data_IF_761979941655
#
_entry.id   IF_761979941655
#
_cell.length_a   1.000
_cell.length_b   1.000
_cell.length_c   1.000
_cell.angle_alpha   90.00
_cell.angle_beta   90.00
_cell.angle_gamma   90.00
#
_symmetry.space_group_name_H-M   'P 1'
#
loop_
_entity.id
_entity.type
_entity.pdbx_description
1 polymer ?
#
# COMPACT_ATOMS: atom_id res chain seq x y z
N UNK A 1 33.23 24.83 28.76
CA UNK A 1 32.18 24.90 28.03
C UNK A 1 31.38 23.68 27.90
N UNK A 2 30.22 23.35 27.98
CA UNK A 2 29.47 22.56 27.80
C UNK A 2 28.30 22.42 26.63
N UNK A 3 27.96 21.56 26.50
CA UNK A 3 26.96 21.18 25.71
C UNK A 3 26.65 21.69 24.39
N UNK A 4 26.46 20.46 23.11
CA UNK A 4 24.99 19.36 23.37
C UNK A 4 25.48 18.60 22.13
N UNK A 5 25.87 17.24 22.34
CA UNK A 5 25.33 16.50 21.41
C UNK A 5 23.96 16.14 21.06
N UNK A 6 23.17 16.15 20.34
CA UNK A 6 22.10 16.30 19.88
C UNK A 6 22.12 14.74 19.74
N UNK A 7 21.49 14.03 20.86
CA UNK A 7 20.90 12.95 21.03
C UNK A 7 19.32 12.92 19.88
N UNK A 8 19.51 12.36 18.84
CA UNK A 8 18.14 12.39 17.78
C UNK A 8 18.05 10.41 18.22
N UNK A 9 17.38 10.51 19.54
CA UNK A 9 16.83 8.99 20.12
C UNK A 9 15.88 9.17 18.85
N UNK A 10 15.69 8.52 17.70
CA UNK A 10 15.28 8.24 16.75
C UNK A 10 13.86 7.05 17.45
N UNK A 11 13.05 7.47 17.94
CA UNK A 11 11.78 6.46 18.35
C UNK A 11 12.03 5.56 17.25
N UNK A 12 12.30 4.60 17.24
CA UNK A 12 11.52 3.31 16.13
C UNK A 12 10.53 2.79 17.01
N UNK A 13 9.38 3.66 15.95
CA UNK A 13 8.38 2.76 16.10
C UNK A 13 8.18 1.75 15.37
N UNK A 14 8.55 0.22 15.94
CA UNK A 14 8.06 -0.64 15.07
C UNK A 14 7.00 -0.40 14.56
N UNK A 15 6.71 0.08 13.30
CA UNK A 15 5.75 -0.01 12.72
C UNK A 15 4.96 -2.01 12.94
N UNK A 16 4.00 -1.95 13.20
CA UNK A 16 3.76 -3.69 13.49
C UNK A 16 3.03 -4.21 12.20
N UNK A 17 3.23 -3.29 11.04
CA UNK A 17 2.76 -4.09 9.87
C UNK A 17 4.24 -4.12 8.96
N UNK A 18 4.08 -4.52 8.06
CA UNK A 18 5.09 -5.12 7.30
C UNK A 18 4.91 -3.19 5.59
N UNK A 19 5.92 -2.69 5.26
CA UNK A 19 5.79 -1.86 4.23
C UNK A 19 4.38 -2.34 3.47
N UNK A 20 3.72 -1.23 3.66
CA UNK A 20 2.46 -1.10 2.29
C UNK A 20 1.55 -2.80 2.80
N UNK A 21 1.87 -3.46 4.54
CA UNK A 21 1.08 -4.32 4.75
C UNK A 21 0.99 -5.60 4.89
N UNK A 22 1.33 -6.23 3.46
CA UNK A 22 1.53 -7.44 2.74
C UNK A 22 2.72 -7.26 3.10
N UNK A 23 2.93 -8.72 3.26
CA UNK A 23 4.27 -9.92 3.84
C UNK A 23 4.64 -9.82 1.89
N UNK A 24 6.05 -10.34 1.90
CA UNK A 24 6.88 -9.99 0.92
C UNK A 24 6.82 -11.29 -0.24
N UNK A 25 5.80 -12.57 0.23
CA UNK A 25 5.41 -13.93 -0.25
C UNK A 25 4.27 -13.39 -1.65
N UNK A 26 3.40 -12.81 -0.33
CA UNK A 26 2.00 -12.22 -1.10
C UNK A 26 2.24 -11.17 -2.33
N UNK A 27 3.09 -10.14 -1.83
CA UNK A 27 3.94 -9.16 -2.83
C UNK A 27 4.29 -9.91 -4.07
N UNK A 28 5.27 -10.82 -4.05
CA UNK A 28 6.08 -11.43 -5.42
C UNK A 28 5.08 -12.03 -5.56
N UNK A 29 3.80 -13.23 -5.28
CA UNK A 29 3.06 -14.09 -5.45
C UNK A 29 2.09 -13.15 -6.40
N UNK A 30 1.78 -11.68 -6.24
CA UNK A 30 0.78 -10.83 -6.87
C UNK A 30 1.91 -10.38 -7.93
N UNK A 31 3.14 -9.72 -7.88
CA UNK A 31 4.18 -9.46 -8.90
C UNK A 31 4.09 -9.92 -9.72
N UNK A 32 4.23 -11.61 -9.98
CA UNK A 32 4.33 -12.90 -11.10
C UNK A 32 3.09 -12.91 -11.24
N UNK A 33 1.36 -12.43 -11.26
CA UNK A 33 0.56 -12.13 -11.96
C UNK A 33 0.31 -11.26 -12.33
N UNK A 34 0.58 -9.73 -12.19
CA UNK A 34 0.56 -8.49 -12.59
C UNK A 34 1.62 -8.87 -14.44
N UNK A 35 2.74 -9.56 -14.15
CA UNK A 35 3.40 -9.86 -15.46
C UNK A 35 2.77 -10.48 -16.48
N UNK A 36 2.43 -11.65 -15.90
CA UNK A 36 1.29 -12.40 -17.06
C UNK A 36 0.46 -11.76 -17.17
N UNK A 37 -0.43 -11.22 -16.80
CA UNK A 37 -1.22 -10.61 -17.19
C UNK A 37 -1.21 -9.09 -18.19
N UNK A 38 -0.09 -8.46 -18.10
CA UNK A 38 0.84 -7.72 -19.00
C UNK A 38 1.25 -8.86 -20.23
N UNK A 39 1.67 -9.63 -19.75
CA UNK A 39 2.12 -10.09 -21.30
C UNK A 39 0.79 -10.77 -21.84
N UNK A 40 -0.37 -11.05 -21.59
CA UNK A 40 -1.77 -11.13 -21.96
C UNK A 40 -2.70 -10.74 -22.26
N UNK A 41 -2.71 -9.20 -22.87
CA UNK A 41 -3.98 -8.31 -22.91
C UNK A 41 -5.14 -8.86 -22.67
N UNK A 42 -5.83 -9.03 -21.55
CA UNK A 42 -7.16 -9.04 -21.28
C UNK A 42 -7.54 -10.37 -20.75
N UNK A 43 -6.74 -11.18 -20.35
CA UNK A 43 -6.31 -11.60 -19.61
C UNK A 43 -6.46 -12.02 -17.87
N UNK A 44 -7.64 -12.27 -17.59
CA UNK A 44 -7.64 -12.44 -16.06
C UNK A 44 -6.71 -13.58 -15.18
N UNK A 45 -5.52 -12.85 -14.91
CA UNK A 45 -4.81 -13.81 -14.28
C UNK A 45 -5.37 -14.09 -12.60
N UNK A 46 -5.95 -15.05 -12.34
CA UNK A 46 -6.24 -15.15 -10.97
C UNK A 46 -4.94 -15.24 -9.98
N UNK A 47 -5.15 -14.89 -8.67
CA UNK A 47 -4.09 -14.11 -7.92
C UNK A 47 -4.56 -14.72 -6.13
N UNK A 48 -4.33 -15.91 -5.27
CA UNK A 48 -4.43 -15.29 -4.26
C UNK A 48 -4.82 -14.47 -2.94
N UNK A 49 -5.68 -13.73 -3.16
CA UNK A 49 -5.98 -13.03 -2.52
C UNK A 49 -5.98 -13.26 -0.83
N UNK A 50 -5.34 -12.04 -0.43
CA UNK A 50 -5.38 -12.40 1.05
C UNK A 50 -6.75 -11.12 2.13
N UNK A 51 -6.46 -11.50 2.96
CA UNK A 51 -7.63 -10.95 3.98
C UNK A 51 -7.25 -9.40 4.41
N UNK A 52 -8.16 -8.33 3.77
CA UNK A 52 -7.33 -7.09 4.10
C UNK A 52 -8.59 -6.73 4.99
N UNK A 53 -7.80 -5.39 5.74
CA UNK A 53 -9.11 -4.58 7.22
C UNK A 53 -9.91 -4.07 6.27
N UNK A 54 -10.75 -4.35 5.08
CA UNK A 54 -11.56 -3.92 4.69
C UNK A 54 -12.35 -5.50 3.66
N UNK A 55 -13.83 -4.70 4.37
CA UNK A 55 -14.36 -5.83 3.37
C UNK A 55 -14.64 -6.18 2.11
N UNK A 56 -15.12 -7.46 1.69
CA UNK A 56 -14.93 -8.07 0.50
C UNK A 56 -15.83 -7.06 -0.65
N UNK A 57 -15.84 -6.54 -1.68
CA UNK A 57 -16.71 -5.82 -2.67
C UNK A 57 -15.58 -4.24 -2.38
N UNK A 58 -15.14 -3.69 -1.44
CA UNK A 58 -14.69 -2.74 -0.88
C UNK A 58 -13.41 -2.00 -1.40
N UNK A 59 -13.15 -2.87 -3.14
CA UNK A 59 -11.52 -2.75 -3.80
C UNK A 59 -10.44 -3.00 -2.90
N UNK A 60 -10.42 -4.61 -2.52
CA UNK A 60 -9.27 -5.10 -1.46
C UNK A 60 -8.47 -5.68 -2.56
N UNK A 61 -8.91 -5.68 -4.09
CA UNK A 61 -7.94 -6.29 -5.11
C UNK A 61 -7.19 -5.16 -5.31
N UNK A 62 -7.76 -4.08 -5.71
CA UNK A 62 -6.77 -3.02 -5.93
C UNK A 62 -6.05 -2.85 -5.55
N UNK A 63 -6.16 -2.47 -3.53
CA UNK A 63 -5.47 -2.15 -2.68
C UNK A 63 -4.02 -3.37 -2.67
N UNK A 64 -4.52 -4.71 -2.83
CA UNK A 64 -3.11 -5.76 -2.96
C UNK A 64 -2.42 -5.59 -3.94
N UNK A 65 -2.81 -5.12 -5.15
CA UNK A 65 -2.01 -4.85 -6.23
C UNK A 65 -1.16 -3.46 -5.64
N UNK A 66 -1.94 -2.42 -5.38
CA UNK A 66 -1.12 -0.70 -4.80
C UNK A 66 -0.22 -1.39 -3.98
N UNK A 67 -0.47 -2.32 -2.62
CA UNK A 67 0.71 -2.61 -1.93
C UNK A 67 1.94 -4.05 -2.30
N UNK A 68 1.54 -4.25 -3.53
CA UNK A 68 2.63 -5.05 -4.08
C UNK A 68 3.38 -3.95 -5.42
N UNK A 69 3.10 -3.12 -5.85
CA UNK A 69 3.71 -2.06 -5.97
C UNK A 69 4.51 -0.67 -5.99
N UNK A 70 3.90 -0.16 -5.29
CA UNK A 70 3.84 0.77 -4.39
C UNK A 70 5.59 0.47 -3.79
N UNK A 71 6.40 2.04 -3.70
CA UNK A 71 7.52 2.09 -3.47
C UNK A 71 7.44 3.11 -2.19
N UNK A 72 8.33 3.71 -1.53
CA UNK A 72 8.62 4.44 0.08
C UNK A 72 8.65 5.99 -0.98
N UNK A 73 9.32 5.86 -2.28
CA UNK A 73 9.33 7.65 -3.02
C UNK A 73 8.03 8.00 -3.52
N UNK A 74 7.29 7.21 -3.86
CA UNK A 74 5.84 7.26 -4.33
C UNK A 74 5.11 8.46 -3.78
N UNK A 75 3.77 9.19 -4.75
CA UNK A 75 2.90 9.98 -4.27
C UNK A 75 1.91 9.46 -4.81
N UNK A 76 1.07 9.06 -3.91
CA UNK A 76 -0.24 8.09 -4.29
C UNK A 76 -1.47 8.98 -4.17
N UNK A 77 -2.23 8.79 -5.50
CA UNK A 77 -3.67 9.43 -5.39
C UNK A 77 -4.56 8.42 -5.89
N UNK A 78 -5.27 8.46 -4.21
CA UNK A 78 -6.65 7.43 -4.65
C UNK A 78 -8.10 8.10 -4.83
N UNK A 79 -8.83 8.01 -5.61
CA UNK A 79 -10.28 8.79 -6.56
C UNK A 79 -11.14 7.32 -5.92
N UNK A 80 -12.32 7.69 -6.06
CA UNK A 80 -13.54 6.61 -5.70
C UNK A 80 -14.87 7.76 -6.60
N UNK A 81 -15.12 6.88 -7.57
CA UNK A 81 -16.28 7.75 -8.75
C UNK A 81 -15.65 9.67 -8.89
N UNK A 82 -14.33 9.22 -9.21
CA UNK A 82 -13.76 10.68 -9.96
C UNK A 82 -13.27 11.27 -8.87
N UNK A 83 -13.49 11.16 -7.40
CA UNK A 83 -13.37 12.13 -6.16
C UNK A 83 -12.48 11.58 -5.19
N UNK A 84 -11.19 12.60 -5.00
CA UNK A 84 -10.39 12.15 -3.83
C UNK A 84 -11.08 12.27 -2.55
N UNK A 85 -12.10 13.14 -2.47
CA UNK A 85 -13.16 12.91 -0.90
C UNK A 85 -14.02 12.08 -0.72
N UNK A 86 -13.90 11.36 -1.48
CA UNK A 86 -15.36 10.18 -1.06
C UNK A 86 -14.74 9.07 -0.09
N UNK A 87 -15.75 8.49 0.22
CA UNK A 87 -15.16 8.00 1.84
C UNK A 87 -14.25 6.66 1.47
N UNK A 88 -14.79 6.20 0.36
CA UNK A 88 -14.11 4.87 0.10
C UNK A 88 -12.20 5.68 -0.38
N UNK A 89 -11.96 6.61 -0.83
CA UNK A 89 -10.83 7.11 -1.32
C UNK A 89 -10.30 7.64 -0.15
N UNK A 90 -11.00 8.30 0.51
CA UNK A 90 -10.64 8.87 2.19
C UNK A 90 -9.76 7.57 2.88
N UNK A 91 -10.91 6.20 3.19
CA UNK A 91 -10.40 5.38 3.74
C UNK A 91 -9.13 4.82 3.37
N UNK A 92 -9.02 4.21 1.97
CA UNK A 92 -7.87 3.71 1.23
C UNK A 92 -6.70 4.65 1.55
N UNK A 93 -6.83 5.71 1.08
CA UNK A 93 -5.61 6.92 1.15
C UNK A 93 -4.95 6.79 2.70
N UNK A 94 -5.71 7.10 3.79
CA UNK A 94 -5.59 6.59 5.41
C UNK A 94 -4.84 5.53 5.96
N UNK A 95 -5.14 4.41 5.01
CA UNK A 95 -4.63 3.53 4.96
C UNK A 95 -3.29 3.15 4.38
N UNK A 96 -3.03 3.64 3.17
CA UNK A 96 -1.60 3.63 2.74
C UNK A 96 -0.50 4.30 3.75
N UNK A 97 -1.25 5.94 3.66
CA UNK A 97 -0.42 6.46 4.58
C UNK A 97 -0.09 5.92 6.04
N UNK A 98 -0.74 4.89 6.84
CA UNK A 98 -0.87 4.56 8.14
C UNK A 98 0.30 3.35 7.76
N UNK A 99 0.34 2.68 6.72
CA UNK A 99 1.09 1.39 6.85
C UNK A 99 2.56 1.40 5.66
N UNK A 100 2.51 2.80 5.39
CA UNK A 100 3.14 3.33 3.93
C UNK A 100 4.56 4.17 4.30
N UNK A 101 3.70 4.96 4.88
CA UNK A 101 4.22 6.07 4.93
C UNK A 101 4.63 7.08 3.92
N UNK A 102 3.85 7.02 2.81
CA UNK A 102 3.78 7.54 1.39
C UNK A 102 3.01 8.84 1.09
N UNK A 103 3.66 9.88 0.77
CA UNK A 103 3.12 11.10 0.16
C UNK A 103 1.71 10.77 -0.83
N UNK A 104 0.81 11.79 -0.59
CA UNK A 104 -0.30 12.00 -1.38
C UNK A 104 -0.65 12.85 -1.78
N UNK A 105 -1.47 13.19 -3.22
CA UNK A 105 -1.94 13.81 -3.78
C UNK A 105 -3.70 13.94 -3.99
#
# INVERSE_FOLDING_TARGET
MTAHHGNAAGRSFRQPYNFAYLDEQSKRMIRRCILKSMAVPGLQVPFGSREMPLAYGWGTGGIQVTASVIGPNDTLKVIDQGADDATNAVSIRRFFKRVAGIATT
#
